data_IF_114861172009
#
_entry.id   IF_114861172009
#
_cell.length_a   1.000
_cell.length_b   1.000
_cell.length_c   1.000
_cell.angle_alpha   90.00
_cell.angle_beta   90.00
_cell.angle_gamma   90.00
#
_symmetry.space_group_name_H-M   'P 1'
#
loop_
_entity.id
_entity.type
_entity.pdbx_description
1 polymer ?
#
# COMPACT_ATOMS: atom_id res chain seq x y z
N UNK A 1 9.86 -10.78 8.01
CA UNK A 1 10.68 -9.62 8.54
C UNK A 1 11.79 -8.99 7.68
N UNK A 2 11.87 -9.31 6.58
CA UNK A 2 12.56 -8.45 5.80
C UNK A 2 12.30 -6.24 6.19
N UNK A 3 10.77 -6.26 6.05
CA UNK A 3 10.96 -5.36 5.66
C UNK A 3 11.03 -4.24 7.53
N UNK A 4 10.21 -5.33 8.41
CA UNK A 4 10.78 -4.75 10.04
C UNK A 4 11.85 -4.72 10.65
N UNK A 5 13.00 -5.43 9.56
CA UNK A 5 14.35 -5.06 9.98
C UNK A 5 14.89 -3.91 9.17
N UNK A 6 14.54 -4.10 8.09
CA UNK A 6 14.70 -2.88 7.34
C UNK A 6 14.70 -1.40 7.96
N UNK A 7 13.50 -1.67 8.23
CA UNK A 7 12.58 -0.13 8.85
C UNK A 7 13.82 -0.33 10.79
N UNK A 8 13.74 -0.89 11.46
CA UNK A 8 15.25 -1.14 12.42
C UNK A 8 15.88 -0.77 12.52
N UNK A 9 17.03 -0.90 11.04
CA UNK A 9 18.31 -0.82 10.82
C UNK A 9 18.09 0.82 10.74
N UNK A 10 17.16 1.67 9.92
CA UNK A 10 17.40 2.71 9.87
C UNK A 10 16.65 3.60 10.92
N UNK A 11 16.34 2.85 11.68
CA UNK A 11 16.13 3.50 13.46
C UNK A 11 17.40 3.62 14.03
N UNK A 12 18.12 3.35 13.73
CA UNK A 12 19.32 3.38 14.62
C UNK A 12 20.77 4.02 13.81
N UNK A 13 20.52 4.47 12.78
CA UNK A 13 21.85 5.33 11.69
C UNK A 13 21.87 6.61 12.43
N UNK A 14 23.30 6.94 12.23
CA UNK A 14 23.67 8.09 12.16
C UNK A 14 23.48 9.02 11.13
N UNK A 15 24.04 10.60 11.18
CA UNK A 15 24.12 11.37 9.48
C UNK A 15 25.23 10.48 9.30
N UNK A 16 26.08 10.29 9.61
CA UNK A 16 27.48 9.88 8.63
C UNK A 16 27.46 8.65 7.79
N UNK A 17 26.55 7.57 8.99
CA UNK A 17 26.27 6.29 8.28
C UNK A 17 25.27 6.42 6.72
N UNK A 18 25.97 5.27 5.93
CA UNK A 18 25.20 5.19 4.84
C UNK A 18 24.77 3.68 4.67
N UNK A 19 23.42 3.59 4.61
CA UNK A 19 22.30 1.97 4.24
C UNK A 19 22.71 1.93 2.81
N UNK A 20 22.74 0.54 2.86
CA UNK A 20 22.71 -0.21 1.26
C UNK A 20 21.62 -0.99 1.66
N UNK A 21 20.50 -1.36 1.16
CA UNK A 21 19.52 -2.47 1.17
C UNK A 21 19.28 -3.07 -0.67
N UNK A 22 19.15 -4.32 -0.41
CA UNK A 22 19.15 -5.16 -1.51
C UNK A 22 17.45 -5.56 -1.51
N UNK A 23 16.52 -5.53 -2.11
CA UNK A 23 15.50 -6.14 -2.59
C UNK A 23 15.58 -6.91 -3.90
N UNK A 24 14.37 -7.50 -4.49
CA UNK A 24 14.37 -8.05 -5.73
C UNK A 24 12.51 -7.64 -6.03
N UNK A 25 12.63 -7.57 -7.30
CA UNK A 25 11.02 -7.26 -8.07
C UNK A 25 9.69 -8.68 -7.27
N UNK A 26 9.39 -8.14 -6.59
CA UNK A 26 8.19 -8.95 -5.96
C UNK A 26 8.63 -9.67 -5.27
N UNK A 27 9.23 -9.56 -4.59
CA UNK A 27 10.09 -10.30 -3.79
C UNK A 27 10.72 -11.96 -4.34
N UNK A 28 10.65 -11.78 -5.38
CA UNK A 28 11.21 -13.17 -6.38
C UNK A 28 12.55 -13.57 -5.78
N UNK A 29 12.58 -14.82 -5.70
CA UNK A 29 13.60 -16.07 -4.64
C UNK A 29 13.19 -16.82 -3.98
N UNK A 30 13.95 -17.01 -3.20
CA UNK A 30 14.15 -17.91 -1.91
C UNK A 30 15.06 -18.20 -1.40
N UNK A 31 15.26 -19.10 -0.27
CA UNK A 31 16.37 -19.53 0.26
C UNK A 31 16.29 -20.99 0.18
N UNK A 32 17.36 -21.77 -0.39
CA UNK A 32 17.60 -22.87 -0.22
C UNK A 32 17.67 -23.63 0.89
N UNK A 33 18.13 -23.18 2.07
CA UNK A 33 17.83 -23.71 2.97
C UNK A 33 16.27 -23.71 3.64
N UNK A 34 16.01 -23.46 3.42
CA UNK A 34 14.91 -23.05 4.25
C UNK A 34 13.46 -24.10 3.28
N UNK A 35 13.21 -25.21 3.80
CA UNK A 35 12.10 -26.00 3.34
C UNK A 35 11.16 -25.68 2.89
N UNK A 36 10.63 -24.49 3.21
CA UNK A 36 9.06 -23.87 2.76
C UNK A 36 8.99 -23.49 1.60
N UNK A 37 10.38 -23.14 0.65
CA UNK A 37 10.41 -22.73 -0.97
C UNK A 37 9.94 -21.87 -1.25
N UNK A 38 9.38 -21.25 -1.87
CA UNK A 38 8.68 -19.65 -2.27
C UNK A 38 8.44 -19.00 -1.12
N UNK A 39 7.82 -19.42 0.22
CA UNK A 39 7.60 -18.74 1.37
C UNK A 39 8.81 -18.19 1.97
N UNK A 40 9.99 -18.17 1.39
CA UNK A 40 10.98 -17.90 2.03
C UNK A 40 11.41 -17.02 1.10
N UNK A 41 10.71 -16.33 0.35
CA UNK A 41 11.28 -14.92 -0.66
C UNK A 41 11.50 -13.99 -0.18
N UNK A 42 12.56 -13.49 -1.26
CA UNK A 42 13.60 -12.29 -0.44
C UNK A 42 12.44 -10.81 -0.80
N UNK A 43 13.10 -9.51 0.42
CA UNK A 43 12.45 -8.31 0.80
C UNK A 43 11.97 -8.28 -1.16
N UNK A 44 10.77 -8.11 -1.12
CA UNK A 44 10.21 -7.25 -2.16
C UNK A 44 10.36 -5.78 -2.20
N UNK A 45 11.13 -5.19 -3.59
CA UNK A 45 11.39 -3.78 -3.62
C UNK A 45 10.16 -3.19 -3.75
N UNK A 46 8.89 -3.06 -4.51
CA UNK A 46 8.05 -2.34 -4.19
C UNK A 46 7.97 -1.91 -2.67
N UNK A 47 7.98 -3.04 -2.04
CA UNK A 47 7.28 -3.10 -0.74
C UNK A 47 8.48 -2.01 0.45
N UNK A 48 9.60 -2.10 -0.01
CA UNK A 48 10.62 -1.39 0.71
C UNK A 48 10.68 0.03 0.00
N UNK A 49 10.19 0.52 -1.27
CA UNK A 49 10.25 1.17 -1.58
C UNK A 49 9.49 2.26 -0.60
N UNK A 50 8.08 1.57 -1.09
CA UNK A 50 6.52 2.37 -0.70
C UNK A 50 6.57 2.96 0.57
N UNK A 51 7.39 2.09 1.85
CA UNK A 51 7.75 1.99 3.05
C UNK A 51 8.72 3.24 3.25
N UNK A 52 9.71 3.50 2.43
CA UNK A 52 10.75 4.51 2.60
C UNK A 52 10.17 5.58 1.63
N UNK A 53 8.89 5.96 1.12
CA UNK A 53 8.24 7.13 0.54
C UNK A 53 7.25 7.67 1.37
N UNK A 54 6.63 6.67 2.47
CA UNK A 54 5.48 7.04 2.94
C UNK A 54 6.79 7.26 4.61
N UNK A 55 7.80 7.08 4.38
CA UNK A 55 8.99 8.08 5.84
C UNK A 55 9.35 9.17 4.92
N UNK A 56 9.51 9.48 4.15
CA UNK A 56 10.03 10.53 3.16
C UNK A 56 10.99 10.54 2.86
N UNK A 57 11.55 9.47 2.47
CA UNK A 57 12.81 9.06 2.01
C UNK A 57 12.60 9.22 0.38
N UNK A 58 13.26 9.76 0.04
CA UNK A 58 12.91 9.99 -1.05
C UNK A 58 13.85 8.74 -2.67
N UNK A 59 13.36 7.67 -3.01
CA UNK A 59 13.38 6.74 -3.43
C UNK A 59 14.57 7.41 -5.00
N UNK A 60 13.58 8.04 -5.97
CA UNK A 60 13.65 8.39 -7.51
C UNK A 60 12.92 7.23 -8.24
N UNK A 61 12.33 6.30 -7.71
CA UNK A 61 11.93 4.94 -8.55
C UNK A 61 10.02 5.36 -8.74
N UNK A 62 9.77 5.29 -10.01
CA UNK A 62 8.52 4.91 -10.54
C UNK A 62 8.23 3.77 -9.78
N UNK A 63 6.67 3.99 -8.73
CA UNK A 63 6.48 2.62 -7.89
C UNK A 63 5.34 2.33 -8.96
N UNK A 64 4.60 2.81 -10.19
CA UNK A 64 3.31 2.15 -10.68
C UNK A 64 4.24 1.66 -11.95
N UNK A 65 5.68 1.99 -12.63
CA UNK A 65 6.35 1.27 -13.32
C UNK A 65 6.79 -0.16 -12.95
N UNK A 66 6.97 0.21 -11.65
CA UNK A 66 7.45 -1.20 -10.77
C UNK A 66 6.72 -2.00 -11.01
N UNK A 67 5.66 -1.79 -10.37
CA UNK A 67 4.63 -2.70 -10.17
C UNK A 67 4.07 -3.30 -11.45
N UNK A 68 4.30 -2.77 -12.87
CA UNK A 68 4.07 -3.21 -14.11
C UNK A 68 5.54 -4.52 -14.15
N UNK A 69 6.25 -3.96 -14.23
CA UNK A 69 7.52 -5.04 -13.69
C UNK A 69 7.30 -6.31 -13.10
N UNK A 70 6.40 -6.32 -11.62
CA UNK A 70 6.54 -7.10 -11.18
C UNK A 70 5.75 -8.39 -11.70
N UNK A 71 4.71 -7.51 -12.59
CA UNK A 71 3.26 -8.30 -13.13
C UNK A 71 3.87 -9.14 -14.15
N UNK A 72 4.97 -8.69 -15.20
CA UNK A 72 5.71 -8.85 -16.23
C UNK A 72 6.46 -9.98 -15.75
N UNK A 73 6.98 -10.08 -14.61
CA UNK A 73 7.75 -10.91 -13.66
C UNK A 73 6.96 -12.31 -13.75
N UNK A 74 5.98 -12.53 -12.99
CA UNK A 74 5.03 -13.15 -12.61
C UNK A 74 4.48 -13.75 -13.81
N UNK A 75 4.04 -13.25 -14.99
CA UNK A 75 3.88 -13.55 -16.28
C UNK A 75 4.59 -14.58 -17.21
N UNK A 76 6.21 -14.20 -16.62
CA UNK A 76 7.48 -14.89 -17.38
C UNK A 76 7.21 -16.44 -16.35
N UNK A 77 7.20 -16.18 -15.17
CA UNK A 77 7.33 -17.14 -14.04
C UNK A 77 5.97 -17.99 -14.09
N UNK A 78 4.99 -17.54 -14.58
CA UNK A 78 3.76 -18.26 -14.78
C UNK A 78 3.10 -18.77 -13.02
N UNK A 79 3.56 -17.81 -12.13
CA UNK A 79 2.92 -17.64 -11.02
C UNK A 79 3.18 -16.44 -10.32
N UNK A 80 2.55 -16.23 -9.04
CA UNK A 80 2.77 -15.05 -8.67
C UNK A 80 3.81 -14.98 -7.81
N UNK A 81 4.03 -13.56 -6.81
CA UNK A 81 5.24 -13.28 -6.25
C UNK A 81 4.35 -12.71 -5.02
N UNK A 82 5.28 -12.77 -3.88
CA UNK A 82 4.99 -12.19 -2.88
C UNK A 82 5.14 -10.85 -2.32
N UNK A 83 5.21 -9.71 -3.33
CA UNK A 83 5.13 -8.35 -2.79
C UNK A 83 3.81 -7.93 -2.50
N UNK A 84 3.34 -6.88 -1.62
CA UNK A 84 2.45 -6.79 -1.56
C UNK A 84 1.34 -5.80 -1.80
N UNK A 85 2.07 -4.39 -2.35
CA UNK A 85 2.62 -3.52 -2.87
C UNK A 85 2.17 -3.38 -4.39
N UNK A 86 2.38 -4.32 -4.81
CA UNK A 86 2.20 -5.00 -6.44
C UNK A 86 0.96 -5.74 -6.44
N UNK A 87 -0.33 -6.02 -5.14
CA UNK A 87 -1.12 -7.08 -5.26
C UNK A 87 -2.17 -5.88 -4.51
N UNK A 88 -1.77 -4.81 -3.69
CA UNK A 88 -3.20 -4.04 -3.06
C UNK A 88 -2.93 -2.59 -3.45
N UNK A 89 -1.65 -2.21 -4.97
CA UNK A 89 -1.63 -0.87 -4.85
C UNK A 89 -0.62 0.10 -4.24
N UNK A 90 -0.22 0.95 -4.21
CA UNK A 90 -0.05 1.72 -2.94
C UNK A 90 -0.67 2.44 -2.36
N UNK A 91 0.01 3.47 -1.66
CA UNK A 91 -1.15 3.78 -0.88
C UNK A 91 -1.76 5.40 -1.45
N UNK A 92 -3.12 5.73 -1.58
CA UNK A 92 -3.50 6.97 -2.26
C UNK A 92 -2.73 7.77 -1.86
N UNK A 93 -2.16 9.23 -2.27
CA UNK A 93 -1.17 10.30 -1.69
C UNK A 93 -2.28 11.72 -2.02
N UNK A 94 -2.96 11.55 -3.19
CA UNK A 94 -3.88 13.05 -3.50
C UNK A 94 -5.68 12.32 -3.58
N UNK A 95 -5.91 13.59 -3.87
CA UNK A 95 -7.86 13.13 -3.79
C UNK A 95 -8.49 12.34 -4.72
N UNK A 96 -7.48 12.36 -6.25
CA UNK A 96 -7.57 11.73 -7.41
C UNK A 96 -7.24 10.41 -7.23
N UNK A 97 -6.38 10.17 -6.66
CA UNK A 97 -6.50 8.64 -6.19
C UNK A 97 -6.66 7.64 -5.11
N UNK A 98 -7.39 8.56 -4.38
CA UNK A 98 -9.05 7.80 -3.33
C UNK A 98 -9.64 7.11 -4.04
N UNK A 99 -9.69 6.03 -3.88
CA UNK A 99 -11.18 5.03 -4.03
C UNK A 99 -12.00 5.65 -3.83
N UNK A 100 -13.12 4.73 -4.50
CA UNK A 100 -14.41 4.85 -4.81
C UNK A 100 -15.26 4.42 -3.01
N UNK A 101 -15.92 5.58 -3.24
CA UNK A 101 -16.38 4.85 -0.88
C UNK A 101 -17.42 4.05 -1.12
N UNK A 102 -17.70 3.57 -2.23
CA UNK A 102 -19.10 3.01 -2.03
C UNK A 102 -18.65 1.71 -3.68
N UNK A 103 -16.83 1.52 -3.33
CA UNK A 103 -16.82 0.42 -4.03
C UNK A 103 -17.04 -1.06 -3.54
N UNK A 104 -17.13 -1.98 -3.89
CA UNK A 104 -17.58 -3.42 -3.77
C UNK A 104 -16.57 -4.14 -3.20
N UNK A 105 -16.56 -5.33 -2.59
CA UNK A 105 -15.95 -5.86 -1.56
C UNK A 105 -14.79 -6.76 -3.00
N UNK A 106 -13.81 -6.39 -2.45
CA UNK A 106 -12.92 -6.85 -3.51
C UNK A 106 -11.94 -8.65 -2.98
N UNK A 107 -12.82 -9.15 -3.47
CA UNK A 107 -12.09 -10.67 -2.76
C UNK A 107 -11.14 -11.57 -3.83
N UNK A 108 -10.93 -11.05 -5.09
CA UNK A 108 -9.68 -11.58 -5.99
C UNK A 108 -8.70 -10.58 -6.51
N UNK A 109 -7.37 -11.24 -6.46
CA UNK A 109 -6.50 -10.71 -6.90
C UNK A 109 -6.52 -9.60 -8.42
N UNK A 110 -7.00 -10.33 -9.08
CA UNK A 110 -7.63 -9.79 -10.19
C UNK A 110 -8.67 -8.74 -10.31
N UNK A 111 -9.69 -8.43 -9.36
CA UNK A 111 -10.09 -7.36 -9.07
C UNK A 111 -9.66 -5.98 -8.12
N UNK A 112 -8.70 -6.74 -7.19
CA UNK A 112 -7.70 -5.82 -6.86
C UNK A 112 -6.61 -5.28 -7.36
N UNK A 113 -6.82 -5.22 -9.13
CA UNK A 113 -5.96 -4.71 -10.16
C UNK A 113 -6.71 -3.52 -10.36
N UNK A 114 -7.74 -3.21 -9.64
CA UNK A 114 -8.48 -1.71 -10.00
C UNK A 114 -7.68 -0.74 -9.68
N UNK A 115 -7.04 -0.76 -8.86
CA UNK A 115 -6.22 0.22 -7.97
C UNK A 115 -5.36 0.69 -9.21
N UNK A 116 -4.97 0.48 -10.18
CA UNK A 116 -4.22 0.72 -11.41
C UNK A 116 -5.19 0.69 -13.18
N UNK A 117 -5.89 -0.61 -12.79
CA UNK A 117 -6.62 -0.48 -14.34
C UNK A 117 -7.76 -0.16 -14.26
N UNK A 118 -8.55 0.42 -13.33
CA UNK A 118 -9.49 1.51 -13.13
C UNK A 118 -10.96 0.23 -12.49
N UNK A 119 -12.08 0.70 -12.03
CA UNK A 119 -13.38 0.12 -11.57
C UNK A 119 -13.83 -0.84 -12.23
N UNK A 120 -13.83 -1.30 -13.53
CA UNK A 120 -14.15 -2.47 -14.54
C UNK A 120 -13.55 -3.56 -13.86
N UNK A 121 -12.26 -3.37 -12.89
CA UNK A 121 -12.18 -5.15 -12.41
C UNK A 121 -13.00 -5.36 -11.47
N UNK A 122 -13.64 -4.54 -11.22
CA UNK A 122 -14.72 -5.46 -9.66
C UNK A 122 -16.18 -5.14 -10.43
N UNK A 123 -16.31 -4.80 -11.86
CA UNK A 123 -17.31 -4.79 -12.89
C UNK A 123 -18.59 -6.07 -11.95
N UNK A 124 -19.55 -5.87 -11.55
CA UNK A 124 -20.38 -7.22 -11.08
C UNK A 124 -19.80 -7.90 -9.65
N UNK A 125 -19.45 -7.39 -9.25
CA UNK A 125 -19.20 -6.96 -7.36
C UNK A 125 -20.18 -7.20 -6.57
N UNK A 126 -19.88 -7.67 -5.19
CA UNK A 126 -20.36 -7.54 -4.11
C UNK A 126 -20.61 -6.32 -3.36
N UNK A 127 -22.03 -5.51 -3.87
CA UNK A 127 -21.93 -4.50 -2.52
C UNK A 127 -22.56 -4.97 -1.59
N UNK A 128 -22.16 -4.24 -0.32
CA UNK A 128 -22.62 -5.22 1.10
C UNK A 128 -23.52 -3.92 1.86
N UNK A 129 -23.50 -2.94 1.05
CA UNK A 129 -24.14 -1.65 1.48
C UNK A 129 -25.50 -1.77 0.90
N UNK A 130 -26.71 -1.07 1.87
CA UNK A 130 -27.97 -0.88 0.91
C UNK A 130 -28.21 0.77 0.41
N UNK A 131 -27.35 1.65 1.11
CA UNK A 131 -26.77 3.28 1.12
C UNK A 131 -25.85 3.66 0.95
N UNK A 132 -25.48 4.65 0.01
CA UNK A 132 -24.68 5.37 -0.08
C UNK A 132 -23.56 5.27 0.99
N UNK A 133 -22.12 4.64 0.89
CA UNK A 133 -21.51 5.29 2.49
C UNK A 133 -21.14 6.38 2.53
N UNK A 134 -21.75 7.44 3.68
CA UNK A 134 -20.59 8.38 4.03
C UNK A 134 -19.77 8.56 4.92
N UNK A 135 -18.72 9.57 4.76
CA UNK A 135 -17.26 9.79 5.38
C UNK A 135 -17.43 11.16 5.74
N UNK A 136 -17.42 11.55 6.78
CA UNK A 136 -16.95 13.08 7.45
C UNK A 136 -15.44 13.01 6.86
N UNK A 137 -14.46 12.52 7.23
CA UNK A 137 -13.40 12.50 6.72
C UNK A 137 -13.19 12.91 5.22
N UNK A 138 -13.91 12.11 4.45
CA UNK A 138 -14.27 12.39 2.86
C UNK A 138 -13.97 13.36 2.65
N UNK A 139 -15.51 13.67 2.94
CA UNK A 139 -15.92 15.58 2.72
C UNK A 139 -14.84 16.34 3.34
N UNK A 140 -14.39 16.25 4.07
CA UNK A 140 -13.03 17.20 4.21
C UNK A 140 -11.75 16.81 3.01
N UNK A 141 -11.55 16.12 2.48
CA UNK A 141 -10.44 15.98 1.87
C UNK A 141 -10.71 16.00 0.70
N UNK A 142 -12.05 16.13 0.62
CA UNK A 142 -13.09 16.66 -0.94
C UNK A 142 -13.19 18.45 -1.08
N UNK A 143 -13.14 18.60 0.08
CA UNK A 143 -13.09 20.40 0.76
C UNK A 143 -11.85 20.99 0.50
N UNK A 144 -10.53 20.01 0.25
CA UNK A 144 -8.93 20.31 0.21
C UNK A 144 -8.81 20.57 1.93
N UNK A 145 -9.48 20.19 2.77
CA UNK A 145 -9.06 20.38 4.05
C UNK A 145 -8.16 19.05 4.35
N UNK A 146 -7.42 19.06 5.43
CA UNK A 146 -6.51 17.96 5.84
C UNK A 146 -7.83 16.81 6.34
N UNK A 147 -6.79 15.71 6.02
CA UNK A 147 -7.82 14.19 6.14
C UNK A 147 -7.91 14.29 7.47
N UNK A 148 -6.90 14.29 8.77
CA UNK A 148 -6.96 14.34 10.25
C UNK A 148 -6.60 16.02 10.83
N UNK A 149 -7.37 16.50 11.55
CA UNK A 149 -7.30 17.64 12.14
C UNK A 149 -6.04 18.53 12.17
N UNK A 150 -5.68 19.74 11.94
CA UNK A 150 -4.63 20.57 12.52
C UNK A 150 -4.82 21.19 13.92
N UNK A 151 -4.62 20.52 14.61
CA UNK A 151 -4.39 21.21 16.00
C UNK A 151 -4.96 21.74 16.91
N UNK A 152 -6.67 21.83 16.52
CA UNK A 152 -7.60 22.68 17.69
C UNK A 152 -8.42 21.13 18.46
N UNK A 153 -8.37 20.43 17.42
CA UNK A 153 -9.10 19.10 18.30
C UNK A 153 -10.65 18.93 18.14
N UNK A 154 -11.93 19.42 17.61
CA UNK A 154 -12.65 19.43 17.31
C UNK A 154 -13.41 18.09 16.42
N UNK A 155 -13.40 17.07 16.89
CA UNK A 155 -13.78 15.78 15.92
C UNK A 155 -14.81 16.55 15.10
N UNK A 156 -15.08 15.67 14.18
CA UNK A 156 -16.41 15.76 13.46
C UNK A 156 -17.61 14.70 14.16
N UNK A 157 -17.13 14.30 14.86
CA UNK A 157 -18.68 13.38 15.89
C UNK A 157 -17.49 13.75 17.16
N UNK A 158 -19.07 13.68 18.24
CA UNK A 158 -19.12 13.90 19.49
C UNK A 158 -19.53 12.60 20.14
N UNK A 159 -18.59 11.82 20.76
CA UNK A 159 -18.83 10.68 21.24
C UNK A 159 -18.65 10.59 22.78
N UNK A 160 -19.36 10.40 23.91
CA UNK A 160 -19.52 10.73 24.90
C UNK A 160 -18.29 9.68 25.86
N UNK A 161 -17.74 8.88 24.84
CA UNK A 161 -16.59 7.88 25.41
C UNK A 161 -15.01 7.91 24.28
N UNK A 162 -15.40 8.71 23.76
CA UNK A 162 -14.07 9.88 22.77
C UNK A 162 -13.17 10.81 23.31
N UNK A 163 -12.13 11.04 23.93
CA UNK A 163 -11.58 12.18 24.44
C UNK A 163 -11.81 12.78 23.12
N UNK A 164 -12.97 13.47 23.18
CA UNK A 164 -12.49 15.30 22.28
C UNK A 164 -12.14 16.21 23.79
N UNK A 165 -10.52 16.38 23.15
CA UNK A 165 -10.18 17.55 24.08
C UNK A 165 -10.70 18.79 24.18
#
# INVERSE_FOLDING_TARGET
MAIASAYAAMRTLEPEDTLELDGTIGGFGGCPYCGNGRATGMAPTEDLLHMMEDMGIPTGVDIDKLIDCVWMAEGIMGRELFGHVSKAGPRPKHLEQLYDIDMPFVETLEQATHFKKGPQQYEGGIYPYQEPITSPYRDRVEKGQPNYDPADGDYPWKQDWFPSK
#
